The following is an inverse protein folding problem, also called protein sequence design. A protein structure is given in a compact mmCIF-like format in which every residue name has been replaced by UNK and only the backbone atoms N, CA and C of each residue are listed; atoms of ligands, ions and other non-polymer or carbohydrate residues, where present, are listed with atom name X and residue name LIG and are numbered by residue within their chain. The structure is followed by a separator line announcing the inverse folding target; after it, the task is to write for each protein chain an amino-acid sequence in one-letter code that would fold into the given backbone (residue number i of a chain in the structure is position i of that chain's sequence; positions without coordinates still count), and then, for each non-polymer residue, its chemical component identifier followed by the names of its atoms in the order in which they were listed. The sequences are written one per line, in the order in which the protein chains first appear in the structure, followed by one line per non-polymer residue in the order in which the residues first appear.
data_IF_723819409077
#
_entry.id   IF_723819409077
#
_cell.length_a   1.000
_cell.length_b   1.000
_cell.length_c   1.000
_cell.angle_alpha   90.00
_cell.angle_beta   90.00
_cell.angle_gamma   90.00
#
_symmetry.space_group_name_H-M   'P 1'
#
loop_
_entity.id
_entity.type
_entity.pdbx_description
1 polymer ?
#
# COMPACT_ATOMS: atom_id res chain seq x y z
N UNK A 1 -6.81 8.18 25.48
CA UNK A 1 -5.93 9.34 25.59
C UNK A 1 -7.30 10.17 25.49
N UNK A 2 -7.84 11.04 26.67
CA UNK A 2 -9.19 11.54 26.40
C UNK A 2 -8.89 12.91 26.29
N UNK A 3 -9.40 13.96 25.08
CA UNK A 3 -9.90 14.79 24.59
C UNK A 3 -10.85 15.64 25.19
N UNK A 4 -9.90 16.49 26.16
CA UNK A 4 -11.17 17.69 27.17
C UNK A 4 -11.38 18.89 26.17
N UNK A 5 -12.51 19.44 25.63
CA UNK A 5 -12.88 20.36 24.79
C UNK A 5 -13.84 21.53 26.28
N UNK A 6 -13.10 21.99 26.07
CA UNK A 6 -13.82 23.28 27.96
C UNK A 6 -14.58 24.19 26.82
N UNK A 7 -15.76 24.04 27.49
CA UNK A 7 -16.98 24.99 26.52
C UNK A 7 -16.56 26.27 27.09
N UNK A 8 -16.35 27.33 26.57
CA UNK A 8 -16.29 28.72 26.96
C UNK A 8 -17.57 28.97 26.52
N UNK A 9 -18.21 29.96 27.73
CA UNK A 9 -19.84 30.19 27.99
C UNK A 9 -19.24 31.84 27.55
N UNK A 10 -20.13 32.11 26.79
CA UNK A 10 -20.60 33.70 26.58
C UNK A 10 -19.28 34.74 26.71
N UNK A 11 -18.52 35.15 25.99
CA UNK A 11 -17.47 35.90 25.73
C UNK A 11 -16.87 36.03 24.51
N UNK A 12 -16.81 37.53 23.61
CA UNK A 12 -15.93 37.41 22.63
C UNK A 12 -15.06 36.53 21.77
N UNK A 13 -15.24 36.42 20.57
CA UNK A 13 -14.15 35.37 20.21
C UNK A 13 -12.68 35.72 20.22
N UNK A 14 -12.23 34.83 20.75
CA UNK A 14 -10.99 34.63 21.29
C UNK A 14 -9.90 33.54 19.93
N UNK A 15 -9.23 34.18 19.04
CA UNK A 15 -8.46 33.57 17.98
C UNK A 15 -7.77 32.60 18.68
N UNK A 16 -8.22 31.36 19.55
CA UNK A 16 -7.17 30.77 19.95
C UNK A 16 -7.44 29.21 19.02
N UNK A 17 -6.46 28.49 18.06
CA UNK A 17 -6.56 27.76 17.58
C UNK A 17 -6.99 26.64 18.37
N UNK A 18 -7.64 25.37 17.61
CA UNK A 18 -8.17 24.14 18.12
C UNK A 18 -7.30 22.46 17.37
N UNK A 19 -7.09 22.04 18.25
CA UNK A 19 -5.94 20.90 16.96
C UNK A 19 -7.16 20.07 18.10
N UNK A 20 -7.59 19.24 16.61
CA UNK A 20 -8.09 18.21 16.34
C UNK A 20 -6.86 17.02 15.90
N UNK A 21 -6.99 16.22 16.80
CA UNK A 21 -5.83 14.69 17.01
C UNK A 21 -7.23 13.53 16.81
N UNK A 22 -7.06 13.06 15.18
CA UNK A 22 -7.43 12.44 14.64
C UNK A 22 -6.62 11.15 14.24
N UNK A 23 -6.36 10.54 15.27
CA UNK A 23 -5.16 9.01 14.84
C UNK A 23 -4.55 8.90 13.94
N UNK A 24 -3.99 9.52 13.02
CA UNK A 24 -2.80 9.92 11.60
C UNK A 24 -2.48 11.21 11.11
N UNK A 25 -3.38 12.28 11.48
CA UNK A 25 -2.81 14.00 10.69
C UNK A 25 -3.21 14.76 12.20
N UNK A 26 -1.64 15.45 13.16
CA UNK A 26 -2.68 16.37 13.80
C UNK A 26 -2.93 17.71 12.81
N UNK A 27 -4.46 17.80 13.00
CA UNK A 27 -5.20 19.30 11.98
C UNK A 27 -4.94 20.25 13.32
N UNK A 28 -4.37 21.50 12.77
CA UNK A 28 -4.77 22.90 13.53
C UNK A 28 -5.50 23.05 12.75
N UNK A 29 -7.04 23.44 13.52
CA UNK A 29 -7.78 23.96 13.31
C UNK A 29 -7.78 25.80 13.68
N UNK A 30 -7.23 26.94 12.81
CA UNK A 30 -7.65 28.00 13.16
C UNK A 30 -8.82 28.30 12.41
N UNK A 31 -9.82 29.21 12.85
CA UNK A 31 -10.84 30.06 12.49
C UNK A 31 -10.32 31.39 11.93
N UNK A 32 -10.27 31.05 10.38
CA UNK A 32 -9.90 31.93 9.69
C UNK A 32 -11.42 32.25 8.66
N UNK A 33 -12.15 33.81 9.16
CA UNK A 33 -13.06 34.24 8.61
C UNK A 33 -14.30 32.95 8.66
N UNK A 34 -13.83 32.48 9.69
CA UNK A 34 -15.42 31.62 9.77
C UNK A 34 -15.44 30.36 9.23
N UNK A 35 -14.06 30.09 8.13
CA UNK A 35 -13.81 28.73 7.82
C UNK A 35 -12.87 27.84 8.75
N UNK A 36 -12.73 26.69 8.90
CA UNK A 36 -12.22 25.79 9.39
C UNK A 36 -11.03 25.65 8.10
N UNK A 37 -9.63 25.43 8.60
CA UNK A 37 -8.22 25.85 7.70
C UNK A 37 -8.15 23.96 8.65
N UNK A 38 -7.81 23.25 8.05
CA UNK A 38 -7.32 21.89 8.25
C UNK A 38 -5.95 21.57 7.09
N UNK A 39 -5.22 21.73 7.98
CA UNK A 39 -3.82 21.33 7.49
C UNK A 39 -2.79 20.24 8.40
N UNK A 40 -2.67 19.68 7.23
CA UNK A 40 -1.45 18.39 7.41
C UNK A 40 -0.26 18.78 6.76
N UNK A 41 0.23 17.75 6.73
CA UNK A 41 2.11 17.57 5.98
C UNK A 41 1.68 17.54 4.34
N UNK A 42 0.80 17.40 4.08
CA UNK A 42 0.48 16.98 2.43
C UNK A 42 -0.22 18.41 1.92
N UNK A 43 -0.75 19.20 2.72
CA UNK A 43 -1.40 20.40 1.99
C UNK A 43 -2.65 20.92 3.04
N UNK A 44 -3.27 21.68 2.94
CA UNK A 44 -4.39 22.45 3.98
C UNK A 44 -5.72 22.61 3.40
N UNK A 45 -6.45 22.41 3.67
CA UNK A 45 -8.03 21.87 3.31
C UNK A 45 -8.98 23.16 3.63
N UNK A 46 -9.51 23.86 3.35
CA UNK A 46 -10.44 25.06 3.75
C UNK A 46 -11.94 24.36 3.38
N UNK A 47 -12.30 24.39 5.10
CA UNK A 47 -13.96 24.00 5.33
C UNK A 47 -14.45 25.42 5.21
N UNK A 48 -15.60 25.40 4.66
CA UNK A 48 -16.66 26.55 5.19
C UNK A 48 -17.90 26.19 5.61
N UNK A 49 -18.00 26.42 6.84
CA UNK A 49 -19.56 25.72 7.37
C UNK A 49 -20.53 25.47 6.54
N UNK A 50 -21.83 24.48 6.63
CA UNK A 50 -22.87 24.50 6.26
C UNK A 50 -23.98 24.75 6.92
N UNK A 51 -23.86 23.55 7.67
CA UNK A 51 -24.99 23.25 8.76
C UNK A 51 -24.25 22.92 10.13
N UNK A 52 -25.48 22.79 11.19
CA UNK A 52 -25.26 22.02 12.47
C UNK A 52 -26.83 21.46 12.64
N UNK A 53 -26.75 20.21 12.67
CA UNK A 53 -28.02 18.98 13.08
C UNK A 53 -27.40 17.95 14.51
N UNK A 54 -28.64 18.49 15.65
CA UNK A 54 -28.39 17.55 16.43
C UNK A 54 -29.36 16.34 15.93
N UNK A 55 -28.75 15.38 16.08
CA UNK A 55 -28.98 14.22 15.75
C UNK A 55 -28.97 13.15 16.97
N UNK A 56 -29.94 12.41 17.62
CA UNK A 56 -29.66 11.68 18.52
C UNK A 56 -28.87 11.60 19.61
N UNK A 57 -29.07 12.98 20.06
CA UNK A 57 -28.14 13.48 21.64
C UNK A 57 -26.98 14.07 20.93
N UNK A 58 -26.07 14.08 19.73
CA UNK A 58 -25.32 14.56 19.15
C UNK A 58 -24.92 15.57 18.02
N UNK A 59 -24.25 16.27 18.24
CA UNK A 59 -24.17 17.68 16.69
C UNK A 59 -24.09 17.26 15.65
N UNK A 60 -24.08 17.55 14.75
CA UNK A 60 -23.08 16.92 13.98
C UNK A 60 -22.96 18.17 12.89
N UNK A 61 -21.78 18.73 13.09
CA UNK A 61 -21.55 20.32 12.38
C UNK A 61 -20.99 19.30 10.93
N UNK A 62 -21.62 20.27 9.35
CA UNK A 62 -21.33 19.87 8.21
C UNK A 62 -20.83 20.59 8.29
N UNK A 63 -19.17 20.84 7.11
CA UNK A 63 -18.51 21.73 6.56
C UNK A 63 -18.66 21.30 5.07
N UNK A 64 -18.51 22.61 3.97
CA UNK A 64 -17.88 21.75 2.79
C UNK A 64 -16.25 22.78 2.14
N UNK A 65 -15.61 21.72 1.99
CA UNK A 65 -14.51 21.99 1.38
C UNK A 65 -14.14 23.10 -0.05
N UNK A 66 -13.71 23.79 0.33
CA UNK A 66 -14.34 25.09 -0.50
C UNK A 66 -13.33 24.47 -2.35
N UNK A 67 -12.28 23.41 -2.00
CA UNK A 67 -11.52 23.25 -3.07
C UNK A 67 -12.08 22.37 -3.53
N UNK A 68 -12.51 21.13 -3.22
CA UNK A 68 -13.45 19.78 -3.72
C UNK A 68 -14.87 20.09 -3.82
N UNK A 69 -15.51 21.10 -3.40
CA UNK A 69 -16.87 20.73 -3.11
C UNK A 69 -17.27 20.20 -2.11
N UNK A 70 -16.62 18.74 -1.46
CA UNK A 70 -17.34 17.80 -0.72
C UNK A 70 -17.08 18.41 0.42
N UNK A 71 -18.73 17.72 0.87
CA UNK A 71 -19.00 18.11 2.98
C UNK A 71 -18.63 16.75 3.60
N UNK A 72 -17.53 17.40 4.74
CA UNK A 72 -17.00 16.56 5.68
C UNK A 72 -18.20 16.69 6.86
N UNK A 73 -18.54 16.08 8.07
CA UNK A 73 -19.09 15.96 8.86
C UNK A 73 -18.16 15.77 10.35
N UNK A 74 -18.48 16.75 11.11
CA UNK A 74 -17.92 16.29 12.55
C UNK A 74 -19.15 15.85 13.60
N UNK A 75 -18.96 14.89 14.23
CA UNK A 75 -20.12 14.29 15.68
C UNK A 75 -19.16 15.15 16.93
N UNK A 76 -20.34 16.20 17.35
CA UNK A 76 -19.67 16.28 18.58
C UNK A 76 -21.23 15.97 19.50
N UNK A 77 -20.65 15.37 20.59
CA UNK A 77 -21.10 14.00 21.71
C UNK A 77 -20.39 14.75 22.78
N UNK A 78 -21.62 15.60 23.86
CA UNK A 78 -21.03 16.22 25.51
C UNK A 78 -19.80 16.95 25.06
N UNK A 79 -19.90 18.12 24.12
CA UNK A 79 -19.07 19.55 24.29
C UNK A 79 -17.68 18.86 23.33
N UNK A 80 -17.58 17.98 22.92
CA UNK A 80 -16.46 16.89 22.39
C UNK A 80 -16.74 16.12 21.07
N UNK A 81 -15.79 16.44 19.83
CA UNK A 81 -15.66 15.96 18.79
C UNK A 81 -15.59 14.35 18.93
N UNK A 82 -16.48 13.76 18.65
CA UNK A 82 -16.32 12.05 18.69
C UNK A 82 -15.71 10.91 17.69
N UNK A 83 -16.54 11.78 16.49
CA UNK A 83 -16.76 10.97 14.91
C UNK A 83 -16.34 12.09 13.80
N UNK A 84 -15.24 11.79 12.95
CA UNK A 84 -15.04 12.90 11.74
C UNK A 84 -16.06 11.87 10.87
N UNK A 85 -16.95 12.13 9.84
CA UNK A 85 -17.34 11.33 9.07
C UNK A 85 -16.95 12.11 7.69
N UNK A 86 -16.12 11.70 6.63
CA UNK A 86 -15.72 12.12 5.84
C UNK A 86 -16.94 12.47 4.76
N UNK A 87 -16.77 13.46 3.91
CA UNK A 87 -18.05 13.40 2.56
C UNK A 87 -18.14 11.87 1.79
N UNK A 88 -17.32 10.89 2.35
CA UNK A 88 -17.84 9.50 1.58
C UNK A 88 -18.71 8.62 2.85
N UNK A 89 -19.66 9.58 3.41
CA UNK A 89 -21.10 9.20 3.83
C UNK A 89 -22.00 8.22 2.93
N UNK A 90 -21.84 8.11 2.05
CA UNK A 90 -21.66 7.53 0.61
C UNK A 90 -20.53 6.50 0.52
N UNK A 91 -20.43 5.46 1.05
CA UNK A 91 -19.02 4.53 0.51
C UNK A 91 -19.32 4.92 -1.10
N UNK A 92 -18.21 5.90 -1.40
CA UNK A 92 -18.40 5.55 -3.42
C UNK A 92 -18.10 3.81 -2.78
N UNK A 93 -18.89 3.62 -3.62
CA UNK A 93 -18.47 1.88 -4.58
C UNK A 93 -17.27 2.60 -5.54
N UNK A 94 -16.53 3.07 -5.07
CA UNK A 94 -15.30 2.88 -6.38
C UNK A 94 -15.35 1.41 -6.73
N UNK A 95 -15.54 0.93 -7.94
CA UNK A 95 -15.27 -0.29 -7.88
C UNK A 95 -13.69 -0.82 -7.76
N UNK A 96 -13.63 -1.35 -6.14
CA UNK A 96 -12.18 -1.49 -6.01
C UNK A 96 -11.64 -2.71 -6.84
N UNK A 97 -10.97 -2.12 -7.48
CA UNK A 97 -10.07 -3.16 -8.76
C UNK A 97 -9.72 -4.76 -7.86
N UNK A 98 -9.53 -5.57 -8.63
CA UNK A 98 -9.54 -6.94 -7.74
C UNK A 98 -7.90 -6.76 -7.22
N UNK A 99 -7.05 -5.79 -7.84
CA UNK A 99 -5.99 -5.69 -7.08
C UNK A 99 -5.93 -4.41 -5.58
N UNK A 100 -7.09 -3.38 -5.65
CA UNK A 100 -7.44 -3.25 -4.28
C UNK A 100 -7.49 -3.69 -3.52
N UNK A 101 -8.61 -5.04 -3.48
CA UNK A 101 -9.01 -5.90 -2.40
C UNK A 101 -8.06 -6.52 -1.95
N UNK A 102 -7.64 -6.37 -0.23
CA UNK A 102 -7.35 -7.15 0.86
C UNK A 102 -7.02 -8.45 -0.28
N UNK A 103 -8.02 -9.46 0.10
CA UNK A 103 -7.86 -10.80 -0.76
C UNK A 103 -7.09 -11.20 -1.30
N UNK A 104 -7.59 -10.20 -2.79
CA UNK A 104 -6.56 -10.31 -3.98
C UNK A 104 -5.00 -10.25 -3.64
N UNK A 105 -4.42 -9.25 -2.94
CA UNK A 105 -3.67 -8.86 -2.18
C UNK A 105 -2.63 -9.96 -1.82
N UNK A 106 -3.39 -10.77 -0.83
CA UNK A 106 -2.77 -12.05 -0.28
C UNK A 106 -2.92 -13.26 -1.19
N UNK A 107 -3.33 -13.29 -2.03
CA UNK A 107 -3.61 -14.49 -3.23
C UNK A 107 -2.58 -14.07 -3.84
N UNK A 108 -2.11 -13.17 -4.71
CA UNK A 108 -1.34 -12.88 -5.11
C UNK A 108 -0.02 -13.12 -4.56
N UNK A 109 -0.27 -12.64 -3.42
CA UNK A 109 1.32 -12.72 -2.71
C UNK A 109 1.67 -14.55 -2.16
N UNK A 110 1.09 -15.06 -2.25
CA UNK A 110 0.49 -16.60 -1.35
C UNK A 110 1.16 -17.18 -3.02
N UNK A 111 0.59 -16.62 -4.38
CA UNK A 111 0.75 -16.81 -5.58
C UNK A 111 2.24 -17.06 -6.01
N UNK A 112 2.75 -15.67 -5.68
CA UNK A 112 4.15 -15.42 -5.86
C UNK A 112 4.86 -15.98 -4.87
N UNK A 113 4.91 -16.50 -3.67
CA UNK A 113 5.88 -17.11 -2.58
C UNK A 113 6.19 -18.09 -3.45
N UNK A 114 5.06 -19.39 -3.61
CA UNK A 114 4.76 -20.62 -4.46
C UNK A 114 5.69 -20.65 -5.69
N UNK A 115 5.46 -19.62 -6.16
CA UNK A 115 6.03 -19.21 -7.75
C UNK A 115 7.77 -18.90 -7.49
N UNK A 116 7.88 -18.35 -6.98
CA UNK A 116 9.33 -18.09 -6.66
C UNK A 116 10.51 -19.01 -5.79
N UNK A 117 9.59 -20.14 -5.19
CA UNK A 117 9.88 -21.15 -4.31
C UNK A 117 10.14 -22.06 -5.60
N UNK A 118 9.50 -22.04 -6.32
CA UNK A 118 9.36 -23.08 -8.04
C UNK A 118 10.41 -22.94 -8.53
N UNK A 119 11.02 -21.85 -8.89
CA UNK A 119 11.83 -21.64 -9.53
C UNK A 119 13.00 -21.81 -8.95
N UNK A 120 13.30 -21.57 -7.12
CA UNK A 120 14.63 -22.02 -7.08
C UNK A 120 14.71 -22.93 -6.55
N UNK A 121 13.71 -23.88 -6.15
CA UNK A 121 13.76 -25.52 -6.39
C UNK A 121 14.05 -25.86 -7.96
N UNK A 122 13.94 -25.67 -9.31
CA UNK A 122 13.90 -26.16 -10.05
C UNK A 122 15.28 -25.34 -11.06
N UNK A 123 15.98 -24.26 -10.42
CA UNK A 123 17.58 -23.52 -10.47
C UNK A 123 18.56 -24.70 -9.65
N UNK A 124 18.02 -25.27 -8.18
CA UNK A 124 19.07 -26.00 -7.40
C UNK A 124 19.25 -27.54 -8.31
N UNK A 125 17.73 -28.11 -8.51
CA UNK A 125 17.66 -28.99 -9.50
C UNK A 125 18.32 -29.62 -10.48
N UNK A 126 18.39 -28.80 -11.19
CA UNK A 126 19.56 -28.31 -12.45
C UNK A 126 20.58 -28.23 -11.87
N UNK A 127 20.99 -27.71 -10.85
CA UNK A 127 22.67 -27.58 -10.90
C UNK A 127 23.20 -29.07 -9.81
N UNK A 128 22.27 -30.05 -9.57
CA UNK A 128 22.31 -31.35 -9.22
C UNK A 128 22.59 -32.23 -10.33
N UNK A 129 21.83 -32.22 -11.51
CA UNK A 129 21.67 -33.22 -12.60
C UNK A 129 22.97 -32.35 -13.39
N UNK A 130 23.66 -34.11 -13.52
CA UNK A 130 24.83 -33.89 -14.66
C UNK A 130 24.87 -33.42 -15.95
N UNK A 131 23.32 -33.38 -16.61
CA UNK A 131 23.45 -32.80 -17.96
C UNK A 131 23.26 -31.35 -18.43
N UNK A 132 24.99 -31.06 -19.21
CA UNK A 132 25.38 -30.00 -20.05
C UNK A 132 24.30 -29.23 -20.36
N UNK A 133 23.84 -28.11 -19.96
CA UNK A 133 22.45 -27.69 -20.74
C UNK A 133 23.38 -26.84 -22.41
N UNK A 134 23.39 -26.78 -23.43
CA UNK A 134 23.15 -25.94 -24.47
C UNK A 134 23.43 -24.69 -24.28
N UNK A 135 24.59 -23.81 -24.98
CA UNK A 135 25.04 -22.40 -24.25
C UNK A 135 23.53 -21.44 -23.77
N UNK A 136 22.56 -21.49 -24.75
CA UNK A 136 21.63 -20.91 -24.71
C UNK A 136 20.33 -21.18 -23.80
N UNK A 137 20.20 -22.07 -23.70
CA UNK A 137 19.64 -22.04 -22.53
C UNK A 137 20.34 -22.61 -20.88
N UNK A 138 21.20 -21.71 -20.65
CA UNK A 138 21.52 -21.55 -19.60
C UNK A 138 21.61 -19.83 -18.74
N UNK A 139 21.01 -18.87 -19.61
CA UNK A 139 20.65 -17.91 -19.50
C UNK A 139 19.35 -18.02 -19.34
N UNK A 140 18.48 -18.27 -19.28
CA UNK A 140 17.10 -18.88 -18.43
C UNK A 140 17.19 -19.48 -17.26
N UNK A 141 18.23 -20.55 -17.68
CA UNK A 141 18.37 -21.54 -16.61
C UNK A 141 19.40 -20.86 -14.89
N UNK A 142 19.44 -19.94 -15.46
CA UNK A 142 20.34 -18.71 -14.44
C UNK A 142 19.70 -17.68 -13.95
N UNK A 143 18.44 -17.17 -14.67
CA UNK A 143 17.87 -15.81 -14.48
C UNK A 143 16.37 -16.03 -13.78
N UNK A 144 15.90 -17.78 -13.76
CA UNK A 144 14.56 -17.71 -13.17
C UNK A 144 15.15 -17.88 -11.76
N UNK A 145 16.07 -18.44 -11.29
CA UNK A 145 16.19 -19.21 -10.05
C UNK A 145 16.51 -18.05 -9.28
N UNK A 146 17.42 -17.10 -9.77
CA UNK A 146 18.09 -15.87 -9.46
C UNK A 146 16.69 -14.84 -9.12
N UNK A 147 15.73 -14.69 -9.97
CA UNK A 147 14.52 -14.28 -10.29
C UNK A 147 13.69 -14.53 -8.78
N UNK A 148 14.01 -16.20 -8.79
CA UNK A 148 13.00 -16.53 -7.28
C UNK A 148 13.43 -15.97 -6.28
N UNK A 149 14.94 -16.33 -6.27
CA UNK A 149 15.59 -16.13 -4.82
C UNK A 149 15.62 -14.43 -4.48
N UNK A 150 15.50 -13.02 -5.69
CA UNK A 150 15.15 -12.17 -5.17
C UNK A 150 13.93 -11.98 -4.82
N UNK A 151 12.75 -12.13 -5.17
CA UNK A 151 11.42 -12.32 -4.97
C UNK A 151 11.28 -12.98 -3.65
N UNK A 152 12.14 -14.15 -2.87
CA UNK A 152 12.29 -14.32 -1.91
C UNK A 152 12.63 -13.38 -0.46
N UNK A 153 13.79 -13.04 -1.05
CA UNK A 153 14.41 -11.86 -0.36
C UNK A 153 13.35 -10.53 0.42
N UNK A 154 12.78 -10.50 -0.81
CA UNK A 154 11.96 -9.24 -0.81
C UNK A 154 10.71 -9.59 0.21
N UNK A 155 9.94 -10.79 -0.26
CA UNK A 155 9.39 -11.36 0.80
C UNK A 155 9.22 -11.56 2.15
N UNK A 156 10.99 -11.51 2.01
CA UNK A 156 11.17 -12.45 3.63
C UNK A 156 11.30 -10.52 4.30
N UNK A 157 12.00 -9.58 3.30
CA UNK A 157 11.74 -8.16 4.50
C UNK A 157 10.36 -7.25 5.06
N UNK A 158 9.69 -7.86 3.30
CA UNK A 158 8.54 -7.05 3.94
C UNK A 158 7.76 -7.89 5.38
N UNK A 159 7.66 -9.12 4.84
CA UNK A 159 6.85 -10.12 6.45
C UNK A 159 7.69 -9.72 7.76
N UNK A 160 9.02 -9.58 7.79
CA UNK A 160 9.46 -8.77 8.62
C UNK A 160 8.79 -7.66 9.60
N UNK A 161 9.55 -6.62 8.52
CA UNK A 161 8.24 -5.33 8.73
C UNK A 161 7.07 -5.17 9.11
N UNK A 162 6.19 -5.71 8.24
CA UNK A 162 4.48 -6.51 8.72
C UNK A 162 4.76 -7.26 10.00
N UNK A 163 5.34 -7.98 10.16
CA UNK A 163 5.11 -8.46 11.47
C UNK A 163 5.71 -7.39 12.60
N UNK A 164 6.71 -6.66 12.81
CA UNK A 164 6.95 -5.69 13.54
C UNK A 164 5.72 -4.56 13.58
N UNK A 165 5.58 -4.16 12.28
CA UNK A 165 4.53 -3.47 12.49
C UNK A 165 3.60 -3.38 13.19
N UNK A 166 2.78 -5.06 12.87
CA UNK A 166 1.42 -5.38 13.74
C UNK A 166 1.85 -5.55 15.03
N UNK A 167 2.88 -5.77 15.68
CA UNK A 167 3.36 -5.96 17.25
C UNK A 167 3.35 -4.75 18.01
N UNK A 168 3.81 -3.27 16.95
CA UNK A 168 4.39 -2.60 17.79
C UNK A 168 4.19 -1.33 16.51
N UNK A 169 2.77 -0.17 16.82
CA UNK A 169 2.72 0.85 15.91
C UNK A 169 3.84 1.91 15.94
N UNK A 170 4.28 1.53 16.97
CA UNK A 170 5.99 2.78 16.77
C UNK A 170 6.64 2.82 15.58
N UNK A 171 6.87 1.92 14.95
CA UNK A 171 7.72 0.72 14.15
C UNK A 171 6.93 1.79 12.78
N UNK A 172 5.79 1.96 12.53
CA UNK A 172 5.49 2.65 11.74
C UNK A 172 5.61 4.32 11.15
N UNK A 173 5.66 5.06 12.85
CA UNK A 173 6.02 6.56 12.88
C UNK A 173 7.24 6.66 13.45
N UNK A 174 8.35 5.95 13.92
CA UNK A 174 9.49 6.20 14.15
C UNK A 174 10.82 5.52 13.06
N UNK A 175 10.25 4.41 12.74
CA UNK A 175 11.41 3.32 11.83
C UNK A 175 10.89 3.67 10.74
N UNK A 176 10.28 4.01 10.03
CA UNK A 176 9.66 4.08 8.49
C UNK A 176 11.15 4.80 7.87
N UNK A 177 11.75 4.48 6.48
CA UNK A 177 11.12 3.36 6.11
C UNK A 177 11.71 1.68 6.59
N UNK A 178 12.78 1.78 7.28
CA UNK A 178 13.44 0.60 8.15
C UNK A 178 14.00 -0.43 6.79
N UNK A 179 12.83 -1.79 6.98
CA UNK A 179 13.45 -2.85 6.50
C UNK A 179 12.43 -2.82 5.40
N UNK A 180 11.13 -2.32 5.44
CA UNK A 180 10.33 -1.89 4.34
C UNK A 180 11.47 -1.34 2.83
N UNK A 181 12.17 -0.66 3.25
CA UNK A 181 12.96 0.25 2.28
C UNK A 181 13.63 -1.03 1.73
N UNK A 182 14.52 -1.84 2.39
CA UNK A 182 15.16 -3.06 1.98
C UNK A 182 14.35 -4.02 1.01
N UNK A 183 12.86 -4.40 1.50
CA UNK A 183 11.97 -4.88 0.82
C UNK A 183 11.71 -4.26 -0.08
N UNK A 184 12.00 -2.64 -0.74
CA UNK A 184 10.86 -2.23 -1.62
C UNK A 184 12.12 -2.33 -2.74
N UNK A 185 13.58 -1.99 -2.28
CA UNK A 185 14.87 -2.47 -3.39
C UNK A 185 14.61 -3.29 -3.50
N UNK A 186 14.15 -4.89 -3.16
CA UNK A 186 14.97 -5.92 -3.52
C UNK A 186 14.02 -6.37 -4.55
N UNK A 187 12.33 -6.11 -3.78
CA UNK A 187 11.34 -5.97 -4.93
C UNK A 187 11.43 -5.65 -6.48
N UNK A 188 12.09 -4.61 -6.23
CA UNK A 188 12.58 -3.46 -7.64
C UNK A 188 12.97 -4.30 -8.50
N UNK A 189 14.37 -4.84 -7.78
CA UNK A 189 15.47 -5.76 -8.32
C UNK A 189 14.98 -7.18 -9.04
N UNK A 190 14.06 -7.19 -8.32
CA UNK A 190 13.08 -8.98 -9.11
C UNK A 190 12.30 -8.34 -9.77
N UNK A 191 11.37 -7.24 -9.71
CA UNK A 191 10.74 -6.84 -10.87
C UNK A 191 11.38 -6.79 -12.26
N UNK A 192 12.53 -6.38 -12.04
CA UNK A 192 13.59 -6.00 -13.15
C UNK A 192 13.52 -7.61 -13.89
N UNK A 193 14.76 -8.25 -12.53
CA UNK A 193 14.96 -9.45 -13.11
C UNK A 193 13.91 -10.26 -13.96
N UNK A 194 12.48 -10.23 -13.04
CA UNK A 194 11.24 -10.73 -13.90
C UNK A 194 10.76 -10.09 -15.71
N UNK A 195 11.22 -9.33 -15.69
CA UNK A 195 11.61 -8.53 -16.96
C UNK A 195 12.39 -9.20 -18.00
N UNK A 196 13.28 -9.30 -17.32
CA UNK A 196 14.61 -10.15 -18.22
C UNK A 196 14.42 -11.39 -18.30
N UNK A 197 13.87 -12.39 -17.60
CA UNK A 197 13.43 -13.26 -17.62
C UNK A 197 12.62 -13.47 -18.25
N UNK A 198 11.13 -12.52 -18.67
CA UNK A 198 10.33 -12.67 -19.46
C UNK A 198 10.91 -12.58 -20.60
N UNK A 199 11.77 -11.42 -21.42
CA UNK A 199 12.46 -11.61 -22.19
C UNK A 199 13.42 -12.56 -23.02
N UNK A 200 14.02 -13.01 -21.80
CA UNK A 200 15.06 -14.53 -21.70
C UNK A 200 13.86 -15.69 -22.84
N UNK A 201 13.07 -15.94 -21.93
CA UNK A 201 12.05 -17.09 -22.57
C UNK A 201 11.36 -16.56 -23.79
N UNK A 202 11.08 -15.49 -24.08
CA UNK A 202 10.79 -15.20 -25.15
C UNK A 202 11.45 -15.60 -26.52
N UNK A 203 13.11 -15.19 -26.43
CA UNK A 203 13.84 -15.31 -27.84
C UNK A 203 14.57 -16.59 -27.52
N UNK A 204 14.28 -17.60 -26.38
CA UNK A 204 14.49 -18.47 -26.28
C UNK A 204 13.34 -19.82 -26.66
N UNK A 205 12.23 -19.09 -27.31
CA UNK A 205 10.91 -19.69 -27.88
C UNK A 205 10.91 -19.87 -29.20
N UNK A 206 11.35 -18.39 -29.44
CA UNK A 206 11.75 -18.94 -31.05
C UNK A 206 12.66 -19.95 -31.46
N UNK A 207 13.17 -20.81 -31.01
CA UNK A 207 14.38 -21.45 -32.02
C UNK A 207 14.45 -22.74 -30.93
N UNK A 208 13.24 -22.66 -29.83
CA UNK A 208 13.69 -24.18 -28.90
C UNK A 208 12.47 -25.18 -28.77
N UNK A 209 12.52 -26.46 -29.58
CA UNK A 209 11.38 -27.57 -29.22
C UNK A 209 11.45 -27.54 -28.08
N UNK A 210 10.58 -26.51 -27.19
CA UNK A 210 10.07 -27.44 -25.83
C UNK A 210 9.11 -28.78 -26.06
N UNK A 211 8.86 -28.87 -24.40
CA UNK A 211 7.96 -29.80 -24.61
C UNK A 211 6.57 -28.65 -23.90
N UNK A 212 5.55 -29.41 -24.15
CA UNK A 212 3.95 -28.31 -23.81
C UNK A 212 4.49 -28.49 -22.49
N UNK A 213 4.65 -29.23 -21.69
CA UNK A 213 4.86 -29.41 -20.22
C UNK A 213 5.81 -28.04 -19.49
N UNK A 214 7.03 -28.54 -20.04
CA UNK A 214 7.82 -27.14 -20.06
C UNK A 214 7.61 -25.85 -19.76
N UNK A 215 6.85 -25.43 -21.38
CA UNK A 215 6.81 -24.11 -21.45
C UNK A 215 5.45 -23.93 -20.55
N UNK A 216 4.05 -24.72 -19.98
CA UNK A 216 3.24 -24.56 -19.18
C UNK A 216 4.13 -23.79 -17.88
N UNK A 217 4.44 -24.60 -17.79
CA UNK A 217 5.60 -24.30 -16.17
C UNK A 217 5.88 -22.81 -16.47
N UNK A 218 6.92 -22.76 -17.39
CA UNK A 218 7.55 -21.83 -16.97
C UNK A 218 6.97 -20.41 -17.18
N UNK A 219 5.90 -20.53 -18.07
CA UNK A 219 4.88 -19.21 -18.37
C UNK A 219 4.30 -19.13 -16.97
N UNK A 220 3.59 -20.09 -16.59
CA UNK A 220 3.12 -19.96 -15.50
C UNK A 220 3.33 -19.28 -14.15
N UNK A 221 5.11 -20.01 -14.28
CA UNK A 221 5.90 -19.19 -13.09
C UNK A 221 6.40 -17.54 -13.25
N UNK A 222 6.45 -16.99 -14.65
CA UNK A 222 6.10 -16.07 -15.15
C UNK A 222 5.45 -15.17 -14.58
N UNK A 223 3.88 -15.66 -15.21
CA UNK A 223 3.05 -14.82 -14.86
C UNK A 223 2.50 -14.46 -13.84
N UNK A 224 2.64 -15.91 -12.51
CA UNK A 224 2.62 -15.44 -11.23
C UNK A 224 3.91 -14.39 -10.94
N UNK A 225 4.82 -14.45 -10.87
CA UNK A 225 5.67 -13.69 -10.77
C UNK A 225 5.57 -11.67 -11.22
N UNK A 226 4.96 -11.75 -12.77
CA UNK A 226 4.75 -10.36 -13.19
C UNK A 226 3.19 -9.88 -12.02
N UNK A 227 2.04 -10.89 -12.34
CA UNK A 227 1.37 -10.58 -11.42
C UNK A 227 1.69 -9.54 -9.91
N UNK A 228 2.52 -10.62 -9.06
CA UNK A 228 3.02 -10.41 -7.91
C UNK A 228 4.04 -8.94 -7.99
N UNK A 229 4.33 -8.80 -9.22
CA UNK A 229 5.08 -6.88 -9.15
C UNK A 229 4.19 -5.95 -9.65
N UNK A 230 3.43 -6.31 -10.07
CA UNK A 230 2.10 -5.72 -10.58
C UNK A 230 1.16 -5.18 -9.03
N UNK A 231 1.09 -6.63 -8.68
CA UNK A 231 0.52 -5.65 -7.10
C UNK A 231 1.06 -4.97 -6.41
N UNK A 232 2.38 -5.72 -6.00
CA UNK A 232 3.28 -4.69 -5.16
C UNK A 232 3.75 -3.16 -5.80
N UNK A 233 3.68 -2.96 -6.76
CA UNK A 233 3.93 -1.85 -7.80
C UNK A 233 2.27 -0.85 -7.23
N UNK A 234 1.40 -1.37 -7.55
CA UNK A 234 0.01 -1.16 -7.68
C UNK A 234 -0.23 -0.40 -5.62
N UNK A 235 0.33 -1.14 -5.07
CA UNK A 235 0.40 -1.09 -3.57
C UNK A 235 1.54 0.21 -3.43
N UNK A 236 2.52 0.66 -4.20
CA UNK A 236 3.63 1.28 -4.04
C UNK A 236 4.45 0.80 -2.72
N UNK A 237 4.75 -0.30 -2.91
CA UNK A 237 5.74 -1.39 -2.26
C UNK A 237 7.14 -1.40 -2.84
N UNK A 238 6.91 -1.21 -3.98
CA UNK A 238 7.97 -1.29 -5.21
C UNK A 238 8.71 -0.09 -5.63
N UNK A 239 10.35 0.24 -5.28
CA UNK A 239 11.36 0.85 -5.30
C UNK A 239 10.88 2.19 -4.62
N UNK A 240 11.91 3.28 -4.90
CA UNK A 240 12.12 4.31 -4.04
C UNK A 240 10.72 5.71 -5.03
N UNK A 241 9.56 5.18 -3.63
CA UNK A 241 8.60 6.37 -3.83
C UNK A 241 8.38 6.40 -2.77
N UNK A 242 9.28 6.64 -1.78
CA UNK A 242 9.45 7.11 -0.64
C UNK A 242 8.87 8.99 -0.61
#
# INVERSE_FOLDING_TARGET
MSLQLRRLRHGKPDPKRCIVSLARTSWTAAPTHGELVLENGAGAARLSPLDAVEQNGAIVHRFRNTDTGETVAFVEQDGRITRYLSAGGVNRATRVSLFAAPDGFFAILLLGLLASLAAVISGISRLLAPTQPRARARLVGVLMPATGAAWLIALTFYGLYFQRAAQDEWVVFADWPGEFAIGAWTGAAAAVLTALSALAVAFAWLKANWSVWRRTRIVATLMALIALGVMLNAWNMIGPRL
#
